data_IF_026648424607
#
_entry.id   IF_026648424607
#
_cell.length_a   1.000
_cell.length_b   1.000
_cell.length_c   1.000
_cell.angle_alpha   90.00
_cell.angle_beta   90.00
_cell.angle_gamma   90.00
#
_symmetry.space_group_name_H-M   'P 1'
#
loop_
_entity.id
_entity.type
_entity.pdbx_description
1 polymer ?
#
# COMPACT_ATOMS: atom_id res chain seq x y z
N UNK A 1 -7.45 -1.29 -13.84
CA UNK A 1 -7.21 -2.75 -13.41
C UNK A 1 -7.54 -4.26 -14.03
N UNK A 2 -6.40 -4.31 -14.88
CA UNK A 2 -6.79 -5.80 -15.64
C UNK A 2 -6.84 -6.88 -14.45
N UNK A 3 -7.70 -8.29 -15.01
CA UNK A 3 -7.58 -9.40 -14.77
C UNK A 3 -6.67 -10.14 -15.08
N UNK A 4 -6.50 -9.81 -16.72
CA UNK A 4 -5.39 -10.80 -16.98
C UNK A 4 -3.79 -10.59 -16.20
N UNK A 5 -3.37 -9.05 -15.86
CA UNK A 5 -1.81 -9.01 -15.29
C UNK A 5 -2.16 -9.46 -13.83
N UNK A 6 -3.51 -9.59 -13.15
CA UNK A 6 -3.46 -9.89 -11.77
C UNK A 6 -3.55 -11.85 -11.96
N UNK A 7 -4.24 -12.28 -12.79
CA UNK A 7 -3.23 -13.96 -12.54
C UNK A 7 -1.92 -14.22 -13.04
N UNK A 8 -1.88 -13.37 -14.42
CA UNK A 8 -0.10 -13.52 -14.60
C UNK A 8 0.84 -13.44 -13.29
N UNK A 9 0.40 -12.35 -12.34
CA UNK A 9 1.57 -12.38 -11.28
C UNK A 9 1.54 -12.99 -10.30
N UNK A 10 -0.26 -13.36 -9.94
CA UNK A 10 -0.59 -14.34 -8.43
C UNK A 10 -0.91 -15.27 -8.95
N UNK A 11 -0.81 -15.87 -9.84
CA UNK A 11 -1.57 -17.38 -10.57
C UNK A 11 -2.95 -16.78 -10.70
N UNK A 12 -3.52 -18.31 -10.54
CA UNK A 12 -4.65 -18.90 -10.67
C UNK A 12 -5.40 -18.23 -9.01
N UNK A 13 -6.03 -17.32 -8.97
CA UNK A 13 -6.57 -16.56 -7.87
C UNK A 13 -7.95 -16.52 -7.94
N UNK A 14 -8.38 -16.98 -9.52
CA UNK A 14 -10.39 -16.56 -9.64
C UNK A 14 -10.77 -17.33 -8.94
N UNK A 15 -11.94 -16.34 -8.61
CA UNK A 15 -12.97 -17.21 -7.35
C UNK A 15 -13.79 -15.88 -6.71
N UNK A 16 -14.84 -16.08 -5.87
CA UNK A 16 -15.63 -15.05 -5.04
C UNK A 16 -14.80 -13.86 -4.86
N UNK A 17 -13.58 -14.16 -4.04
CA UNK A 17 -12.63 -13.39 -3.06
C UNK A 17 -12.08 -11.76 -4.30
N UNK A 18 -11.58 -12.31 -5.78
CA UNK A 18 -11.54 -11.41 -6.74
C UNK A 18 -12.59 -10.61 -6.87
N UNK A 19 -13.38 -11.21 -7.33
CA UNK A 19 -14.59 -10.40 -7.62
C UNK A 19 -15.14 -9.53 -6.86
N UNK A 20 -14.80 -9.63 -5.35
CA UNK A 20 -15.20 -8.85 -4.06
C UNK A 20 -14.41 -7.81 -4.48
N UNK A 21 -13.19 -8.07 -4.12
CA UNK A 21 -11.83 -7.26 -4.30
C UNK A 21 -12.12 -6.37 -5.34
N UNK A 22 -12.29 -6.35 -6.47
CA UNK A 22 -12.11 -5.56 -7.65
C UNK A 22 -14.04 -4.75 -7.93
N UNK A 23 -14.95 -5.10 -7.15
CA UNK A 23 -15.73 -4.65 -7.29
C UNK A 23 -16.21 -3.42 -6.36
N UNK A 24 -16.36 -2.30 -7.29
CA UNK A 24 -16.46 -0.75 -6.88
C UNK A 24 -18.58 -0.14 -6.63
N UNK A 25 -18.78 0.79 -6.04
CA UNK A 25 -19.67 1.16 -5.60
C UNK A 25 -19.74 2.59 -6.28
N UNK A 26 -21.11 2.96 -6.87
CA UNK A 26 -21.05 4.35 -7.59
C UNK A 26 -21.20 5.71 -7.13
N UNK A 27 -21.78 5.25 -5.62
CA UNK A 27 -21.83 6.27 -4.69
C UNK A 27 -21.38 6.06 -3.35
N UNK A 28 -20.86 6.59 -2.70
CA UNK A 28 -20.21 6.36 -1.42
C UNK A 28 -20.01 7.26 -0.85
N UNK A 29 -20.74 7.49 0.36
CA UNK A 29 -21.22 7.88 1.55
C UNK A 29 -20.10 7.08 2.94
N UNK A 30 -19.98 7.62 4.33
CA UNK A 30 -19.47 6.89 4.92
C UNK A 30 -19.67 5.46 4.96
N UNK A 31 -20.94 4.82 5.51
CA UNK A 31 -21.27 3.70 6.04
C UNK A 31 -21.34 2.86 4.58
N UNK A 32 -21.17 3.34 3.42
CA UNK A 32 -20.65 2.40 2.33
C UNK A 32 -19.22 2.36 2.29
N UNK A 33 -18.43 3.51 2.40
CA UNK A 33 -16.74 3.05 2.57
C UNK A 33 -16.53 2.19 3.50
N UNK A 34 -16.86 2.18 4.29
CA UNK A 34 -17.06 1.19 5.88
C UNK A 34 -17.20 -0.19 5.39
N UNK A 35 -18.58 -0.61 4.86
CA UNK A 35 -18.87 -1.75 4.16
C UNK A 35 -17.83 -2.05 3.25
N UNK A 36 -17.41 -1.39 2.05
CA UNK A 36 -16.45 -1.76 1.11
C UNK A 36 -15.00 -2.00 2.00
N UNK A 37 -14.80 -1.15 2.81
CA UNK A 37 -13.18 -1.62 3.39
C UNK A 37 -13.42 -2.93 4.22
N UNK A 38 -14.90 -3.69 4.74
CA UNK A 38 -14.80 -4.42 5.42
C UNK A 38 -15.05 -5.79 4.79
N UNK A 39 -15.82 -5.33 3.82
CA UNK A 39 -15.53 -6.70 2.84
C UNK A 39 -14.46 -6.77 2.02
N UNK A 40 -13.62 -6.04 1.57
CA UNK A 40 -12.36 -5.54 1.09
C UNK A 40 -11.29 -6.77 1.52
N UNK A 41 -11.57 -6.20 2.88
CA UNK A 41 -10.44 -6.88 4.04
C UNK A 41 -11.18 -8.65 4.30
N UNK A 42 -11.93 -8.49 4.10
CA UNK A 42 -12.15 -10.19 4.26
C UNK A 42 -12.29 -10.64 3.30
N UNK A 43 -12.20 -10.00 2.10
CA UNK A 43 -11.70 -10.93 1.26
C UNK A 43 -10.68 -11.11 0.65
N UNK A 44 -9.73 -10.12 1.46
CA UNK A 44 -8.19 -10.19 0.68
C UNK A 44 -7.56 -11.17 1.65
N UNK A 45 -8.34 -11.49 3.57
CA UNK A 45 -7.80 -12.32 4.51
C UNK A 45 -7.85 -13.57 3.90
N UNK A 46 -8.87 -14.03 3.11
CA UNK A 46 -9.47 -15.12 2.64
C UNK A 46 -8.33 -16.00 1.27
N UNK A 47 -8.47 -14.45 0.52
CA UNK A 47 -7.11 -14.78 -0.48
C UNK A 47 -5.90 -15.17 -0.32
N UNK A 48 -5.73 -14.45 1.30
CA UNK A 48 -3.65 -14.38 1.86
C UNK A 48 -3.77 -15.77 1.90
N UNK A 49 -4.85 -16.49 2.84
CA UNK A 49 -5.55 -17.71 3.54
C UNK A 49 -5.30 -18.46 2.38
N UNK A 50 -5.81 -18.70 1.28
CA UNK A 50 -5.94 -19.93 0.08
C UNK A 50 -4.66 -20.00 -0.82
N UNK A 51 -3.94 -18.52 -1.03
CA UNK A 51 -2.48 -18.68 -1.07
C UNK A 51 -1.49 -19.49 0.21
N UNK A 52 -1.58 -19.25 1.26
CA UNK A 52 -0.84 -19.45 2.11
C UNK A 52 -0.85 -20.95 1.95
N UNK A 53 -2.10 -21.34 1.93
CA UNK A 53 -2.34 -22.88 1.57
C UNK A 53 -1.91 -23.57 0.61
N UNK A 54 -2.06 -22.88 -0.62
CA UNK A 54 -1.16 -23.49 -1.79
C UNK A 54 0.45 -23.39 -1.94
N UNK A 55 1.12 -22.13 -1.40
CA UNK A 55 2.10 -22.26 -0.83
C UNK A 55 3.01 -23.16 0.24
N UNK A 56 2.26 -23.47 1.01
CA UNK A 56 2.31 -24.40 1.97
C UNK A 56 2.42 -25.95 1.34
N UNK A 57 1.28 -26.32 0.62
CA UNK A 57 1.55 -27.74 -0.53
C UNK A 57 2.76 -27.53 -1.12
N UNK A 58 3.26 -26.59 -1.78
CA UNK A 58 4.62 -26.23 -2.54
C UNK A 58 5.76 -26.75 -1.76
N UNK A 59 6.29 -25.37 -0.97
CA UNK A 59 7.21 -25.77 -0.23
C UNK A 59 7.49 -25.73 0.79
N UNK A 60 6.19 -26.42 1.79
CA UNK A 60 6.15 -26.48 2.95
C UNK A 60 5.89 -25.28 4.23
N UNK A 61 5.65 -25.83 5.50
CA UNK A 61 4.97 -25.40 6.26
C UNK A 61 6.11 -24.50 6.78
N UNK A 62 7.41 -24.80 6.98
CA UNK A 62 8.60 -24.43 7.66
C UNK A 62 8.80 -23.56 6.71
N UNK A 63 9.14 -22.93 5.01
CA UNK A 63 9.57 -22.35 4.66
C UNK A 63 9.24 -20.20 4.87
N UNK A 64 10.42 -20.20 4.99
CA UNK A 64 10.17 -18.32 5.67
C UNK A 64 9.73 -17.74 4.96
N UNK A 65 8.86 -16.45 5.21
CA UNK A 65 8.34 -15.67 4.14
C UNK A 65 9.15 -14.61 4.12
N UNK A 66 9.68 -14.25 3.15
CA UNK A 66 10.95 -12.70 3.32
C UNK A 66 10.68 -12.53 2.09
N UNK A 67 11.11 -10.64 1.85
CA UNK A 67 11.47 -10.44 1.03
C UNK A 67 12.37 -9.95 0.36
N UNK A 68 13.09 -9.84 -0.56
CA UNK A 68 14.71 -9.17 -1.00
C UNK A 68 15.25 -8.36 -0.63
N UNK A 69 16.53 -8.55 0.17
CA UNK A 69 17.18 -7.45 0.65
C UNK A 69 16.45 -6.53 1.57
N UNK A 70 15.70 -7.09 2.64
CA UNK A 70 14.99 -6.63 4.24
C UNK A 70 15.59 -7.34 5.04
N UNK A 71 15.77 -6.25 5.75
CA UNK A 71 16.18 -7.27 7.44
C UNK A 71 14.89 -7.36 8.46
N UNK A 72 13.36 -6.31 7.88
CA UNK A 72 12.10 -6.78 8.63
C UNK A 72 11.08 -7.64 8.33
N UNK A 73 11.59 -8.79 7.37
CA UNK A 73 10.93 -9.94 7.31
C UNK A 73 9.68 -9.56 6.64
N UNK A 74 8.26 -9.21 6.78
CA UNK A 74 7.12 -8.31 6.49
C UNK A 74 6.97 -7.46 7.00
N UNK A 75 7.56 -6.19 6.88
CA UNK A 75 7.75 -5.44 7.38
C UNK A 75 6.31 -4.15 7.84
N UNK A 76 5.63 -4.78 7.36
CA UNK A 76 4.06 -4.38 8.29
C UNK A 76 4.06 -4.73 9.29
N UNK A 77 4.05 -6.16 9.09
CA UNK A 77 3.71 -6.96 10.49
C UNK A 77 5.14 -7.01 11.15
N UNK A 78 6.05 -6.66 10.89
CA UNK A 78 7.35 -6.75 11.82
C UNK A 78 6.85 -5.11 12.74
N UNK A 79 6.95 -4.06 11.74
CA UNK A 79 6.32 -2.66 12.57
C UNK A 79 5.34 -2.92 13.51
N UNK A 80 4.06 -3.18 12.75
CA UNK A 80 2.82 -3.37 13.97
C UNK A 80 2.29 -4.17 15.00
N UNK A 81 3.15 -5.90 14.85
CA UNK A 81 2.93 -6.71 15.30
C UNK A 81 4.35 -7.29 16.33
N UNK A 82 5.53 -6.45 15.99
CA UNK A 82 6.75 -7.13 16.94
C UNK A 82 7.12 -8.54 15.92
N UNK A 83 6.39 -9.12 15.45
CA UNK A 83 7.11 -10.62 14.70
C UNK A 83 8.05 -10.00 13.76
N UNK A 84 9.22 -10.81 13.82
CA UNK A 84 10.34 -10.31 13.04
C UNK A 84 10.45 -10.86 11.26
N UNK A 85 9.65 -12.56 11.64
CA UNK A 85 9.88 -13.26 10.97
C UNK A 85 8.89 -14.36 10.93
N UNK A 86 8.27 -14.65 9.61
CA UNK A 86 7.20 -16.03 9.61
C UNK A 86 7.22 -16.64 8.51
N UNK A 87 7.58 -17.57 9.30
CA UNK A 87 7.21 -18.95 7.49
C UNK A 87 5.52 -19.33 7.46
N UNK A 88 5.40 -19.63 6.60
CA UNK A 88 4.07 -19.63 5.50
C UNK A 88 3.16 -20.52 6.58
N UNK A 89 3.22 -21.41 7.44
CA UNK A 89 2.58 -22.05 8.92
C UNK A 89 1.90 -21.09 9.41
N UNK A 90 2.78 -20.25 10.33
CA UNK A 90 2.22 -19.32 10.57
C UNK A 90 1.70 -17.98 10.37
N UNK A 91 2.33 -17.52 8.98
CA UNK A 91 1.25 -16.83 8.16
C UNK A 91 0.03 -17.57 8.19
N UNK A 92 -0.79 -18.62 7.74
CA UNK A 92 -1.96 -19.07 7.75
C UNK A 92 -2.28 -18.65 9.55
N UNK A 93 -1.79 -19.29 10.46
CA UNK A 93 -2.24 -18.85 12.38
C UNK A 93 -2.48 -17.36 12.24
N UNK A 94 -1.53 -16.67 12.06
CA UNK A 94 -1.34 -15.12 11.96
C UNK A 94 -2.73 -14.82 11.44
N UNK A 95 -3.48 -15.32 9.91
CA UNK A 95 -4.20 -14.72 9.23
C UNK A 95 -5.88 -15.52 10.11
N UNK A 96 -5.40 -16.59 10.57
CA UNK A 96 -7.25 -17.10 11.59
C UNK A 96 -6.72 -16.45 12.87
N UNK A 97 -5.73 -15.60 13.37
CA UNK A 97 -6.05 -14.90 14.27
C UNK A 97 -6.60 -13.46 14.19
N UNK A 98 -6.22 -13.30 12.79
CA UNK A 98 -7.15 -12.04 12.98
C UNK A 98 -8.70 -11.45 13.17
N UNK A 99 -8.95 -10.14 14.12
CA UNK A 99 -10.36 -10.24 13.87
C UNK A 99 -11.41 -9.85 12.93
N UNK A 100 -12.58 -10.36 13.12
CA UNK A 100 -12.86 -9.73 11.84
C UNK A 100 -13.64 -8.02 11.96
N UNK A 101 -13.34 -7.47 11.33
CA UNK A 101 -13.63 -5.75 10.66
C UNK A 101 -15.54 -5.29 11.05
N UNK A 102 -16.01 -5.08 11.82
CA UNK A 102 -17.00 -4.54 11.65
C UNK A 102 -16.86 -3.42 10.33
N UNK A 103 -18.63 -2.47 10.03
CA UNK A 103 -18.55 -2.03 9.05
C UNK A 103 -19.82 -0.91 9.90
N UNK A 104 -20.05 -0.44 10.86
CA UNK A 104 -20.59 0.15 11.47
C UNK A 104 -20.09 1.49 12.23
N UNK A 105 -18.80 1.63 12.40
CA UNK A 105 -18.12 3.33 13.19
C UNK A 105 -16.39 2.76 12.24
N UNK A 106 -15.73 3.97 12.80
CA UNK A 106 -14.78 4.55 12.17
C UNK A 106 -13.98 3.11 12.66
N UNK A 107 -13.65 3.00 13.78
CA UNK A 107 -12.79 1.83 14.09
C UNK A 107 -12.53 0.54 14.20
N UNK A 108 -13.72 0.40 13.20
CA UNK A 108 -13.75 -0.99 12.43
C UNK A 108 -13.24 -0.86 10.74
N UNK A 109 -13.53 0.36 10.14
CA UNK A 109 -12.51 0.90 8.93
C UNK A 109 -10.92 0.41 9.36
N UNK A 110 -10.24 1.27 10.66
CA UNK A 110 -9.52 0.84 10.54
C UNK A 110 -8.62 -0.77 11.41
N UNK A 111 -9.61 -1.21 11.27
CA UNK A 111 -9.63 -2.76 11.92
C UNK A 111 -9.43 -3.51 10.32
N UNK A 112 -10.20 -3.05 9.35
CA UNK A 112 -10.15 -3.47 8.21
C UNK A 112 -8.96 -3.25 7.59
N UNK A 113 -8.49 -2.04 7.15
CA UNK A 113 -7.55 -1.79 6.79
C UNK A 113 -6.12 -2.50 7.31
N UNK A 114 -5.93 -2.61 8.62
CA UNK A 114 -4.87 -2.99 9.20
C UNK A 114 -4.70 -4.67 9.09
N UNK A 115 -5.73 -5.18 9.33
CA UNK A 115 -5.92 -6.88 8.11
C UNK A 115 -5.62 -7.02 7.16
N UNK A 116 -6.18 -6.08 5.83
CA UNK A 116 -6.24 -6.15 4.50
C UNK A 116 -4.46 -5.46 4.54
N UNK A 117 -4.02 -4.45 4.76
CA UNK A 117 -2.11 -4.61 5.06
C UNK A 117 -1.33 -5.64 5.09
N UNK A 118 -1.94 -6.50 6.32
CA UNK A 118 -1.23 -7.56 6.83
C UNK A 118 -1.65 -8.65 5.70
N UNK A 119 -2.67 -8.99 5.30
CA UNK A 119 -2.95 -9.99 4.49
C UNK A 119 -2.30 -9.58 3.05
N UNK A 120 -2.16 -8.47 2.50
CA UNK A 120 -1.57 -8.14 1.21
C UNK A 120 0.03 -8.32 1.65
N UNK A 121 0.76 -8.16 2.66
CA UNK A 121 1.75 -8.17 2.91
C UNK A 121 2.69 -9.84 2.76
N UNK A 122 1.61 -10.69 3.40
CA UNK A 122 1.33 -12.42 3.32
C UNK A 122 1.23 -12.40 1.70
N UNK A 123 0.44 -12.18 0.79
CA UNK A 123 0.22 -12.56 -0.51
C UNK A 123 1.74 -12.22 -1.52
N UNK A 124 1.63 -10.54 -1.11
CA UNK A 124 2.93 -10.57 -1.76
C UNK A 124 4.45 -10.92 -1.76
N UNK A 125 4.66 -11.36 -0.05
CA UNK A 125 5.51 -12.07 0.31
C UNK A 125 5.59 -13.33 0.08
N UNK A 126 4.61 -14.28 -0.53
CA UNK A 126 4.35 -15.42 -1.22
C UNK A 126 4.82 -15.70 -2.58
N UNK A 127 4.49 -14.44 -3.42
CA UNK A 127 4.88 -14.18 -4.66
C UNK A 127 6.15 -14.33 -5.23
N UNK A 128 7.34 -13.72 -3.91
CA UNK A 128 8.52 -13.76 -3.73
C UNK A 128 9.65 -15.11 -3.59
N UNK A 129 8.67 -16.14 -3.08
CA UNK A 129 9.07 -17.42 -2.99
C UNK A 129 10.02 -18.14 -4.04
N UNK A 130 9.28 -17.89 -5.28
CA UNK A 130 9.75 -18.58 -6.83
C UNK A 130 10.85 -17.21 -7.13
N UNK A 131 11.17 -16.25 -6.95
CA UNK A 131 11.91 -15.67 -7.08
C UNK A 131 11.83 -14.04 -7.54
N UNK A 132 12.45 -12.84 -7.49
CA UNK A 132 12.09 -11.41 -7.98
C UNK A 132 11.40 -11.64 -9.14
N UNK A 133 10.05 -10.53 -8.82
CA UNK A 133 9.04 -10.51 -9.70
C UNK A 133 9.72 -8.44 -10.45
N UNK A 134 9.21 -8.19 -11.46
CA UNK A 134 10.43 -7.81 -12.78
C UNK A 134 9.80 -6.39 -12.22
N UNK A 135 11.07 -5.46 -12.18
CA UNK A 135 11.01 -4.09 -11.89
C UNK A 135 10.01 -3.20 -11.21
N UNK A 136 9.31 -3.71 -10.65
CA UNK A 136 7.82 -3.00 -9.81
C UNK A 136 7.71 -4.15 -8.41
N UNK A 137 7.70 -3.14 -7.70
CA UNK A 137 7.62 -4.24 -6.20
C UNK A 137 8.15 -3.69 -4.79
N UNK A 138 8.84 -4.82 -3.91
CA UNK A 138 9.42 -4.12 -3.16
C UNK A 138 10.77 -3.83 -3.00
N UNK A 139 10.65 -2.17 -2.49
CA UNK A 139 12.29 -1.28 -2.99
C UNK A 139 12.55 -2.09 -1.33
N UNK A 140 13.84 -2.17 -2.26
CA UNK A 140 14.97 -3.01 -0.74
C UNK A 140 15.20 -2.08 0.17
N UNK A 141 15.39 -2.61 1.05
CA UNK A 141 16.36 -1.63 2.58
C UNK A 141 17.66 -0.91 2.19
N UNK A 142 18.36 -1.74 1.38
CA UNK A 142 19.36 -0.96 0.38
C UNK A 142 19.18 0.46 -0.21
N UNK A 143 18.13 0.36 -0.53
CA UNK A 143 17.67 1.40 -1.44
C UNK A 143 17.04 2.49 -0.58
N UNK A 144 16.09 2.05 0.47
CA UNK A 144 15.66 3.15 1.66
C UNK A 144 16.77 3.70 2.17
N UNK A 145 17.87 2.90 2.89
CA UNK A 145 18.86 3.29 3.37
C UNK A 145 19.82 4.63 2.70
N UNK A 146 20.05 4.27 1.34
CA UNK A 146 20.62 4.96 0.50
C UNK A 146 19.61 6.66 0.67
N UNK A 147 18.46 6.60 0.59
CA UNK A 147 17.15 8.10 1.42
C UNK A 147 18.02 8.54 2.58
N UNK A 148 18.55 7.55 3.59
CA UNK A 148 18.41 8.23 4.89
C UNK A 148 19.52 9.32 5.41
N UNK A 149 19.88 9.88 4.82
CA UNK A 149 20.64 11.43 4.83
C UNK A 149 19.65 12.08 4.65
N UNK A 150 18.42 11.69 3.21
CA UNK A 150 18.36 12.99 2.97
C UNK A 150 17.15 13.13 3.45
N UNK A 151 16.06 12.18 4.48
CA UNK A 151 14.88 12.33 5.40
C UNK A 151 15.63 12.95 6.48
N UNK A 152 17.03 12.43 7.12
CA UNK A 152 17.18 12.98 8.47
C UNK A 152 17.59 14.75 7.85
N UNK A 153 18.08 15.03 7.18
CA UNK A 153 18.37 16.47 6.49
C UNK A 153 17.23 17.20 5.71
N UNK A 154 16.16 16.46 5.84
CA UNK A 154 14.81 17.13 5.13
C UNK A 154 14.84 17.55 4.04
N UNK A 155 16.60 17.25 3.15
CA UNK A 155 16.00 17.44 1.49
C UNK A 155 14.65 16.82 1.01
N UNK A 156 14.15 15.36 1.21
CA UNK A 156 13.34 14.86 1.09
C UNK A 156 11.98 15.13 2.33
N UNK A 157 11.59 16.04 2.11
CA UNK A 157 9.97 16.25 2.69
C UNK A 157 9.44 15.38 2.91
N UNK A 158 8.86 14.42 2.27
CA UNK A 158 7.88 13.42 2.10
C UNK A 158 8.03 12.70 1.39
N UNK A 159 6.66 11.71 0.96
CA UNK A 159 6.66 10.44 -0.46
C UNK A 159 5.29 10.78 -0.55
N UNK A 160 4.66 10.90 -2.08
CA UNK A 160 3.85 10.62 -2.64
C UNK A 160 3.19 9.42 -3.16
N UNK A 161 2.51 8.66 -2.37
CA UNK A 161 1.65 7.55 -2.97
C UNK A 161 0.57 7.78 -4.31
N UNK A 162 0.98 7.57 -5.38
CA UNK A 162 -0.25 7.52 -6.66
C UNK A 162 -0.97 6.25 -6.74
N UNK A 163 -2.08 5.77 -6.42
CA UNK A 163 -2.91 4.84 -6.06
C UNK A 163 -4.21 5.10 -7.30
N UNK A 164 -4.25 3.71 -8.17
CA UNK A 164 -5.42 3.99 -8.98
C UNK A 164 -4.34 4.21 -10.44
N UNK A 165 -5.31 5.13 -11.27
CA UNK A 165 -4.63 5.83 -12.25
C UNK A 165 -5.29 7.19 -12.83
N UNK A 166 -4.82 7.85 -14.21
CA UNK A 166 -5.01 9.02 -14.23
C UNK A 166 -4.60 8.89 -15.83
N UNK A 167 -5.80 8.77 -17.13
CA UNK A 167 -5.60 8.64 -18.57
C UNK A 167 -5.44 10.22 -19.37
N UNK A 168 -4.44 11.03 -18.56
CA UNK A 168 -4.17 12.23 -19.20
C UNK A 168 -2.58 12.24 -19.32
N UNK A 169 -1.70 11.70 -20.31
CA UNK A 169 -0.15 11.68 -20.16
C UNK A 169 0.43 13.19 -19.94
N UNK A 170 -0.55 14.29 -20.26
CA UNK A 170 0.48 15.95 -20.39
C UNK A 170 -0.12 16.17 -18.66
N UNK A 171 -1.21 15.72 -17.96
CA UNK A 171 -1.05 15.83 -16.50
C UNK A 171 -0.19 14.85 -15.67
N UNK A 172 -0.25 13.64 -16.20
CA UNK A 172 0.85 12.88 -15.56
C UNK A 172 2.46 13.14 -15.34
N UNK A 173 2.71 13.69 -16.77
CA UNK A 173 4.06 14.52 -16.75
C UNK A 173 4.45 15.87 -15.78
N UNK A 174 3.31 16.58 -15.75
CA UNK A 174 3.49 17.28 -14.82
C UNK A 174 2.97 17.47 -13.70
N UNK A 175 2.28 16.59 -13.10
CA UNK A 175 2.36 15.27 -11.73
C UNK A 175 4.02 15.12 -11.37
N UNK A 176 4.11 14.33 -12.50
CA UNK A 176 5.79 13.80 -12.43
C UNK A 176 7.09 15.06 -11.78
N UNK A 177 6.98 15.92 -12.72
CA UNK A 177 7.81 17.43 -12.47
C UNK A 177 7.36 17.99 -11.29
N UNK A 178 6.11 17.93 -10.65
CA UNK A 178 5.75 18.90 -9.45
C UNK A 178 6.19 18.11 -8.29
N UNK A 179 5.67 17.00 -7.68
CA UNK A 179 6.48 16.12 -7.38
C UNK A 179 7.76 16.00 -6.85
N UNK A 180 8.67 16.36 -8.01
CA UNK A 180 10.48 15.94 -8.42
C UNK A 180 10.91 17.57 -8.03
N UNK A 181 10.09 18.26 -8.39
CA UNK A 181 10.27 19.62 -8.13
C UNK A 181 10.13 20.46 -6.85
N UNK A 182 9.30 19.23 -5.89
CA UNK A 182 9.26 19.44 -4.45
C UNK A 182 10.27 18.49 -3.80
N UNK A 183 11.32 17.81 -3.94
CA UNK A 183 12.09 16.93 -3.64
C UNK A 183 11.31 16.06 -3.18
N UNK A 184 10.23 15.29 -3.18
CA UNK A 184 9.85 13.98 -2.77
C UNK A 184 9.59 12.91 -3.31
N UNK A 185 9.49 11.47 -2.83
CA UNK A 185 9.59 9.93 -3.01
C UNK A 185 8.42 10.23 -3.72
N UNK A 186 8.56 9.61 -5.13
CA UNK A 186 7.45 8.94 -5.58
C UNK A 186 6.94 7.62 -5.54
N UNK A 187 5.73 6.81 -5.22
CA UNK A 187 5.72 5.60 -5.32
C UNK A 187 4.49 5.33 -5.93
N UNK A 188 4.64 5.06 -7.44
CA UNK A 188 2.70 4.79 -7.88
C UNK A 188 2.84 3.42 -7.99
N UNK A 189 1.42 3.09 -8.21
CA UNK A 189 0.70 1.70 -7.74
C UNK A 189 -0.32 1.60 -9.16
N UNK A 190 -0.94 0.49 -9.43
CA UNK A 190 -2.22 0.52 -10.03
C UNK A 190 -1.91 0.64 -11.03
N UNK A 191 -2.36 1.45 -11.82
CA UNK A 191 -2.28 2.01 -13.50
C UNK A 191 -1.56 2.79 -13.57
N UNK A 192 -1.10 3.61 -12.73
CA UNK A 192 -0.08 4.05 -12.45
C UNK A 192 0.77 3.86 -13.33
N UNK A 193 2.02 3.10 -12.80
CA UNK A 193 3.14 2.93 -13.53
C UNK A 193 3.47 2.99 -15.15
N UNK A 194 2.26 1.94 -15.80
CA UNK A 194 2.20 2.10 -17.18
C UNK A 194 2.16 3.53 -17.53
N UNK A 195 0.95 4.43 -17.31
CA UNK A 195 0.61 5.17 -17.66
C UNK A 195 1.82 6.46 -17.66
N UNK A 196 2.38 6.30 -16.54
CA UNK A 196 3.96 7.29 -16.33
C UNK A 196 4.81 6.84 -17.47
N UNK A 197 4.78 5.82 -17.87
CA UNK A 197 5.70 5.04 -18.38
C UNK A 197 5.22 5.48 -20.28
N UNK A 198 3.82 5.19 -20.66
CA UNK A 198 3.51 5.34 -21.68
C UNK A 198 3.44 7.38 -22.11
N UNK A 199 3.43 7.84 -21.36
CA UNK A 199 3.81 9.58 -20.76
C UNK A 199 5.15 9.79 -21.07
N UNK A 200 5.84 8.88 -21.29
CA UNK A 200 7.62 9.42 -21.04
C UNK A 200 8.04 10.01 -20.23
N UNK A 201 7.40 9.40 -18.63
CA UNK A 201 8.03 9.66 -17.72
C UNK A 201 8.72 8.63 -16.75
N UNK A 202 10.06 9.02 -17.22
CA UNK A 202 11.01 8.08 -16.28
C UNK A 202 10.49 7.81 -15.03
N UNK A 203 10.68 6.27 -14.17
CA UNK A 203 11.21 5.73 -13.00
C UNK A 203 12.45 5.21 -12.68
N UNK A 204 12.61 5.58 -11.36
CA UNK A 204 14.15 4.72 -11.25
C UNK A 204 14.47 5.35 -9.74
N UNK A 205 15.83 4.45 -8.96
CA UNK A 205 16.24 5.11 -7.96
C UNK A 205 16.73 6.87 -7.89
N UNK A 206 17.50 6.91 -9.49
CA UNK A 206 18.17 8.03 -9.95
C UNK A 206 17.06 9.23 -10.06
N UNK A 207 15.70 8.97 -9.95
CA UNK A 207 14.45 9.97 -9.45
C UNK A 207 13.30 10.05 -8.42
N UNK A 208 13.90 9.34 -7.67
CA UNK A 208 13.18 9.11 -6.19
C UNK A 208 11.76 8.64 -6.40
N UNK A 209 11.81 8.08 -8.16
CA UNK A 209 9.86 7.42 -8.34
C UNK A 209 10.09 5.76 -8.58
N UNK A 210 9.38 5.71 -7.39
CA UNK A 210 9.41 3.97 -7.60
C UNK A 210 8.42 3.04 -8.05
N UNK A 211 7.95 2.07 -9.13
CA UNK A 211 6.68 1.37 -9.16
C UNK A 211 6.82 0.58 -8.41
N UNK A 212 5.30 0.46 -7.13
CA UNK A 212 5.38 -0.60 -6.19
C UNK A 212 4.49 -1.63 -6.30
N UNK A 213 3.86 -1.78 -7.98
CA UNK A 213 3.09 -3.14 -8.21
C UNK A 213 1.57 -2.07 -8.36
N UNK A 214 0.84 -3.72 -8.06
CA UNK A 214 -0.90 -2.61 -8.37
C UNK A 214 -1.64 -4.00 -7.47
N UNK A 215 -3.15 -3.97 -7.17
CA UNK A 215 -3.42 -4.81 -6.37
C UNK A 215 -3.01 -4.77 -5.24
N UNK A 216 -2.67 -6.38 -4.65
CA UNK A 216 -2.07 -6.15 -2.76
C UNK A 216 -0.52 -5.78 -3.40
N UNK A 217 -0.09 -5.46 -4.20
CA UNK A 217 1.06 -5.23 -4.54
C UNK A 217 1.03 -3.34 -3.66
N UNK A 218 0.57 -2.73 -4.04
CA UNK A 218 0.37 -1.40 -3.21
C UNK A 218 0.43 -1.39 -1.50
N UNK A 219 0.73 -2.52 -1.05
CA UNK A 219 1.40 -2.58 -0.07
C UNK A 219 3.15 -2.45 0.16
N UNK A 220 3.56 -2.56 -0.78
CA UNK A 220 4.95 -1.92 -0.37
C UNK A 220 4.91 -0.45 -0.42
N UNK A 221 4.22 0.53 -0.68
CA UNK A 221 3.57 1.64 -0.38
C UNK A 221 3.79 1.80 1.23
N UNK A 222 2.78 0.81 1.72
CA UNK A 222 2.93 1.23 2.59
C UNK A 222 4.10 0.46 3.67
N UNK A 223 4.19 -0.14 3.17
CA UNK A 223 5.65 -1.27 3.92
C UNK A 223 7.03 0.16 3.80
N UNK A 224 7.35 1.10 2.72
CA UNK A 224 8.21 1.80 2.55
C UNK A 224 8.37 2.94 3.68
N UNK A 225 7.21 3.18 4.10
CA UNK A 225 6.54 4.23 5.75
C UNK A 225 7.10 3.82 6.69
N UNK A 226 6.81 2.32 7.12
CA UNK A 226 6.87 1.67 7.98
C UNK A 226 8.24 1.52 8.02
N UNK A 227 9.21 0.86 7.16
CA UNK A 227 10.70 0.85 7.19
C UNK A 227 11.60 2.04 7.64
N UNK A 228 10.91 3.28 7.11
CA UNK A 228 11.66 4.63 7.43
C UNK A 228 11.36 4.90 9.04
N UNK A 229 10.64 4.95 9.19
CA UNK A 229 10.45 4.66 10.81
C UNK A 229 11.28 3.81 11.81
N UNK A 230 11.42 2.38 11.35
CA UNK A 230 12.21 1.27 11.59
C UNK A 230 13.74 1.68 11.57
N UNK A 231 14.28 2.26 10.42
CA UNK A 231 15.57 2.13 10.06
C UNK A 231 15.73 3.81 10.52
N UNK A 232 15.18 4.67 10.54
CA UNK A 232 15.80 6.66 10.87
C UNK A 232 15.03 6.68 11.84
N UNK A 233 13.91 6.46 12.45
CA UNK A 233 13.64 6.66 13.63
C UNK A 233 13.78 5.89 14.97
N UNK A 234 14.40 4.75 14.78
CA UNK A 234 15.22 3.85 15.44
C UNK A 234 13.77 3.21 16.00
N UNK A 235 12.66 3.08 15.78
CA UNK A 235 11.32 2.39 16.48
C UNK A 235 11.60 1.26 16.23
N UNK A 236 11.21 0.48 17.35
CA UNK A 236 11.10 -1.00 17.71
C UNK A 236 10.01 -1.34 17.31
N UNK A 237 10.30 -3.05 16.55
CA UNK A 237 9.49 -3.17 16.26
C UNK A 237 8.19 -4.14 17.51
N UNK A 238 6.89 -3.54 16.54
CA UNK A 238 5.81 -3.27 17.91
C UNK A 238 5.72 -2.49 18.74
N UNK A 239 6.53 -1.49 18.79
CA UNK A 239 5.85 -0.21 18.83
C UNK A 239 4.69 0.58 18.69
N UNK A 240 3.82 0.15 18.82
CA UNK A 240 2.46 0.92 18.07
C UNK A 240 2.69 2.37 18.30
N UNK A 241 2.65 2.82 19.15
CA UNK A 241 2.83 4.19 19.85
C UNK A 241 3.82 5.11 19.42
N UNK A 242 4.91 4.83 19.27
CA UNK A 242 6.50 5.92 18.65
C UNK A 242 5.95 5.24 16.97
N UNK A 243 5.60 4.27 16.68
CA UNK A 243 5.58 4.49 15.07
C UNK A 243 4.36 5.40 14.60
N UNK A 244 3.28 5.56 15.28
CA UNK A 244 2.00 6.45 15.00
C UNK A 244 2.83 7.59 15.09
N UNK A 245 3.38 8.14 16.30
CA UNK A 245 3.75 9.15 16.37
C UNK A 245 5.19 9.74 15.86
N UNK A 246 5.60 8.73 15.01
CA UNK A 246 6.33 9.21 14.18
C UNK A 246 5.86 8.94 12.73
N UNK A 247 5.15 8.12 12.59
CA UNK A 247 4.39 8.41 10.62
C UNK A 247 3.29 9.73 10.61
N UNK A 248 2.95 10.26 11.82
CA UNK A 248 2.27 11.97 11.84
C UNK A 248 3.05 12.94 11.75
N UNK A 249 4.40 12.78 11.30
CA UNK A 249 5.55 13.66 11.69
C UNK A 249 6.37 13.30 10.31
N UNK A 250 6.89 12.71 10.01
CA UNK A 250 8.00 11.89 8.87
C UNK A 250 7.46 10.74 8.47
N UNK A 251 8.31 10.30 7.16
CA UNK A 251 8.16 11.27 6.34
C UNK A 251 6.41 11.58 6.09
N UNK A 252 6.19 13.28 5.60
CA UNK A 252 4.83 13.14 5.42
C UNK A 252 4.11 12.87 4.07
N UNK A 253 3.12 11.88 4.37
CA UNK A 253 2.77 10.63 3.22
C UNK A 253 1.51 11.20 2.19
N UNK A 254 1.60 11.41 1.28
CA UNK A 254 0.31 12.02 0.38
C UNK A 254 -0.30 10.80 -0.68
N UNK A 255 -1.52 10.41 -0.22
CA UNK A 255 -2.22 9.70 -1.30
C UNK A 255 -3.06 10.10 -2.31
N UNK A 256 -2.26 9.94 -3.06
CA UNK A 256 -3.54 10.41 -4.61
C UNK A 256 -3.73 9.47 -4.69
N UNK A 257 -5.17 9.45 -5.09
CA UNK A 257 -6.30 8.14 -5.46
C UNK A 257 -6.98 9.32 -6.95
N UNK A 258 -7.01 8.32 -7.69
CA UNK A 258 -7.30 8.28 -8.55
C UNK A 258 -8.17 7.24 -9.88
N UNK A 259 -10.04 7.60 -10.06
CA UNK A 259 -10.46 6.71 -10.73
C UNK A 259 -11.41 5.82 -9.64
N UNK A 260 -11.98 5.19 -10.48
CA UNK A 260 -13.23 4.04 -9.22
C UNK A 260 -12.24 3.46 -8.05
N UNK A 261 -12.77 3.25 -6.48
CA UNK A 261 -12.32 2.70 -5.36
C UNK A 261 -12.95 1.50 -5.88
N UNK A 262 -12.47 0.28 -5.80
CA UNK A 262 -12.91 -0.88 -5.29
C UNK A 262 -12.46 -0.66 -3.85
N UNK A 263 -13.14 -2.14 -3.60
CA UNK A 263 -13.21 -2.88 -1.77
C UNK A 263 -11.80 -2.93 -1.09
N UNK A 264 -10.76 -3.66 -2.36
CA UNK A 264 -9.78 -3.32 -1.62
C UNK A 264 -8.90 -2.44 -1.33
N UNK A 265 -8.99 -1.15 -2.55
CA UNK A 265 -8.72 0.38 -1.96
C UNK A 265 -9.15 0.94 -1.16
N UNK A 266 -10.72 0.71 -0.85
CA UNK A 266 -11.14 0.92 0.70
C UNK A 266 -10.68 0.80 1.46
N UNK A 267 -10.27 -0.92 2.00
CA UNK A 267 -9.70 -1.22 3.12
C UNK A 267 -8.09 -0.53 3.30
N UNK A 268 -7.15 -0.14 2.18
CA UNK A 268 -5.97 0.12 1.82
C UNK A 268 -6.15 1.86 1.93
N UNK A 269 -7.16 2.95 1.90
CA UNK A 269 -7.67 3.74 2.51
C UNK A 269 -7.61 3.74 3.52
N UNK A 270 -8.08 3.18 4.61
CA UNK A 270 -7.89 2.86 6.35
C UNK A 270 -6.59 2.61 6.51
N UNK A 271 -6.11 1.61 6.00
CA UNK A 271 -4.57 1.67 6.12
C UNK A 271 -3.33 2.58 5.76
N UNK A 272 -3.74 3.82 5.30
CA UNK A 272 -3.05 4.87 4.88
C UNK A 272 -3.16 5.43 5.34
N UNK A 273 -4.87 5.89 6.36
CA UNK A 273 -5.49 6.24 7.04
C UNK A 273 -4.49 6.11 8.70
N UNK A 274 -4.04 5.00 8.55
CA UNK A 274 -3.91 4.27 10.06
C UNK A 274 -2.38 4.99 10.20
N UNK A 275 -1.36 5.11 8.84
CA UNK A 275 0.11 5.56 8.76
C UNK A 275 -0.61 7.22 9.07
N UNK A 276 -1.39 7.92 9.60
CA UNK A 276 -1.84 9.17 9.19
C UNK A 276 -1.44 9.98 7.83
N UNK A 277 -1.66 9.25 6.90
CA UNK A 277 -1.50 9.71 5.31
C UNK A 277 -2.45 10.73 4.95
N UNK A 278 -2.19 11.88 4.40
CA UNK A 278 -3.55 12.78 3.78
C UNK A 278 -3.65 12.11 2.70
N UNK A 279 -5.26 11.74 2.88
CA UNK A 279 -5.32 10.94 0.97
C UNK A 279 -6.33 12.39 0.22
N UNK A 280 -5.42 12.25 -1.20
CA UNK A 280 -6.69 13.54 -2.13
C UNK A 280 -7.07 12.47 -2.79
N UNK A 281 -8.35 12.85 -3.74
CA UNK A 281 -8.78 11.89 -4.46
C UNK A 281 -9.77 12.96 -5.39
N UNK A 282 -10.15 12.51 -6.53
CA UNK A 282 -10.84 12.50 -7.47
C UNK A 282 -12.18 11.66 -7.14
N UNK A 283 -12.59 11.21 -6.30
CA UNK A 283 -14.02 10.53 -6.46
C UNK A 283 -15.12 11.45 -5.12
N UNK A 284 -16.20 11.77 -5.34
CA UNK A 284 -17.11 12.00 -4.68
C UNK A 284 -16.88 11.14 -3.06
N UNK A 285 -16.19 11.38 -2.40
CA UNK A 285 -16.13 11.08 -1.13
C UNK A 285 -16.73 11.93 -0.10
N UNK A 286 -17.14 11.44 1.39
CA UNK A 286 -17.18 12.44 2.29
C UNK A 286 -15.58 12.96 2.81
N UNK A 287 -15.57 14.00 2.87
CA UNK A 287 -14.65 15.19 3.27
C UNK A 287 -14.47 14.47 5.10
N UNK A 288 -12.98 14.30 5.08
CA UNK A 288 -12.74 14.14 6.62
C UNK A 288 -11.72 15.13 6.80
N UNK A 289 -11.67 16.23 7.54
CA UNK A 289 -11.04 17.28 8.03
C UNK A 289 -9.67 16.72 8.41
N UNK A 290 -8.86 16.93 7.41
CA UNK A 290 -6.97 16.98 7.19
C UNK A 290 -6.82 15.56 7.11
N UNK A 291 -7.46 14.42 6.89
CA UNK A 291 -7.55 12.72 6.47
C UNK A 291 -7.74 12.65 4.80
N UNK A 292 -8.60 13.53 4.50
CA UNK A 292 -9.81 12.50 3.38
C UNK A 292 -10.09 14.12 2.30
N UNK A 293 -9.15 14.51 1.25
CA UNK A 293 -9.95 15.94 0.67
C UNK A 293 -10.42 15.31 -0.95
N UNK A 294 -11.38 15.51 -0.96
CA UNK A 294 -11.92 15.76 -2.33
C UNK A 294 -11.46 16.89 -3.61
N UNK A 295 -10.68 16.65 -4.80
CA UNK A 295 -10.14 17.60 -5.74
C UNK A 295 -10.22 16.92 -6.59
N UNK A 296 -11.02 17.80 -7.93
CA UNK A 296 -11.42 17.49 -8.65
C UNK A 296 -10.21 17.51 -10.40
N UNK A 297 -9.49 18.70 -9.26
CA UNK A 297 -8.46 19.18 -10.43
C UNK A 297 -6.73 18.71 -10.42
N UNK A 298 -6.77 17.52 -11.17
CA UNK A 298 -4.99 16.79 -10.49
C UNK A 298 -4.14 17.15 -10.47
N UNK A 299 -3.71 18.40 -10.87
CA UNK A 299 -2.80 19.78 -10.80
C UNK A 299 -2.77 20.41 -10.15
N UNK A 300 -4.06 20.07 -8.69
CA UNK A 300 -4.00 21.03 -7.24
C UNK A 300 -3.55 19.78 -6.16
N UNK A 301 -3.83 18.40 -6.73
CA UNK A 301 -4.27 17.06 -5.74
C UNK A 301 -2.88 17.45 -5.04
N UNK A 302 -1.64 17.69 -5.31
CA UNK A 302 -0.34 17.36 -4.36
C UNK A 302 -0.84 18.82 -3.31
N UNK A 303 -0.55 19.77 -4.62
CA UNK A 303 -0.48 20.94 -3.35
C UNK A 303 -1.80 20.51 -2.22
N UNK A 304 -2.83 20.58 -2.26
CA UNK A 304 -4.03 20.02 -1.76
C UNK A 304 -3.47 18.80 -0.26
N UNK A 305 -2.83 17.78 -0.78
CA UNK A 305 -2.44 16.74 0.14
C UNK A 305 -1.65 17.66 0.84
N UNK A 306 -0.70 18.56 0.56
CA UNK A 306 0.57 19.28 1.77
C UNK A 306 0.02 20.14 2.76
N UNK A 307 -1.18 21.13 2.46
CA UNK A 307 -1.63 21.95 2.89
C UNK A 307 -2.40 21.30 4.00
#
# INVERSE_FOLDING_TARGET
>A
MDIAKIIERYGDITGPELDVLLSSEETIDVPTLLSMASEGSKAVVALARSMAYRASADVGNDHELVYPETGYGLPTICAWKGIGSLTVGQAIEFLDSLPEAGASELGDGFVAGENAMFAADIIEAITYIHGDQERAGFIPDRTLRGLGLSFVDETIPGAIAFLGGLDDPETLKKMARDFQGKGMVGLASGDYPDQFADAGVKMGLDRLFYPVGFFTGTVHALSFAVRAALTFGNIQPGDREGLTEYLKKRPKVIVIQNGKLNRLDAAFAFASLLHSASIVTDQDLPEIPHCVKVCKAPLEMIQNGIE
#
